data_IF_585955874762
#
_entry.id   IF_585955874762
#
_cell.length_a   1.000
_cell.length_b   1.000
_cell.length_c   1.000
_cell.angle_alpha   90.00
_cell.angle_beta   90.00
_cell.angle_gamma   90.00
#
_symmetry.space_group_name_H-M   'P 1'
#
loop_
_entity.id
_entity.type
_entity.pdbx_description
1 polymer ?
#
# COMPACT_ATOMS: atom_id res chain seq x y z
N UNK A 1 18.89 -12.69 9.76
CA UNK A 1 18.86 -11.30 9.99
C UNK A 1 17.73 -10.31 8.98
N UNK A 2 16.33 -10.45 8.34
CA UNK A 2 15.78 -9.71 7.48
C UNK A 2 15.19 -8.10 7.66
N UNK A 3 15.56 -7.17 7.12
CA UNK A 3 16.08 -6.00 7.15
C UNK A 3 14.80 -5.22 7.35
N UNK A 4 14.57 -4.90 8.73
CA UNK A 4 13.03 -4.46 9.35
C UNK A 4 12.59 -3.25 8.08
N UNK A 5 11.85 -3.02 7.43
CA UNK A 5 11.68 -2.59 6.65
C UNK A 5 11.76 -0.87 6.84
N UNK A 6 12.20 -0.13 6.67
CA UNK A 6 12.81 1.49 7.00
C UNK A 6 11.42 2.31 7.68
N UNK A 7 10.26 1.91 6.50
CA UNK A 7 8.97 2.77 6.77
C UNK A 7 8.25 1.85 7.90
N UNK A 8 8.07 1.09 8.11
CA UNK A 8 7.73 0.55 9.50
C UNK A 8 8.53 1.10 10.83
N UNK A 9 9.94 1.45 10.79
CA UNK A 9 10.44 2.03 12.06
C UNK A 9 9.95 3.22 11.72
N UNK A 10 9.74 4.25 10.79
CA UNK A 10 9.48 5.47 10.59
C UNK A 10 7.86 5.55 11.16
N UNK A 11 7.05 4.75 11.32
CA UNK A 11 5.62 4.93 11.42
C UNK A 11 5.42 4.75 12.77
N UNK A 12 5.89 3.30 13.74
CA UNK A 12 5.98 3.16 14.74
C UNK A 12 6.96 4.73 15.54
N UNK A 13 7.72 5.13 14.87
CA UNK A 13 8.60 6.10 15.71
C UNK A 13 7.83 7.40 15.78
N UNK A 14 6.97 7.79 14.61
CA UNK A 14 5.98 9.05 14.61
C UNK A 14 4.64 8.61 15.42
N UNK A 15 4.27 7.98 15.27
CA UNK A 15 3.01 7.47 15.42
C UNK A 15 2.80 7.14 17.60
N UNK A 16 3.64 6.16 17.92
CA UNK A 16 3.90 6.31 18.79
C UNK A 16 2.96 4.67 19.20
N UNK A 17 2.17 4.16 18.14
CA UNK A 17 1.43 3.62 17.99
C UNK A 17 1.31 1.82 17.14
N UNK A 18 1.24 0.74 17.54
CA UNK A 18 1.27 -0.37 17.41
C UNK A 18 0.17 -0.45 15.48
N UNK A 19 0.84 -1.23 14.86
CA UNK A 19 -0.23 -0.97 13.56
C UNK A 19 -1.84 -1.21 13.79
N UNK A 20 -2.27 -0.69 13.95
CA UNK A 20 -4.10 -0.37 13.91
C UNK A 20 -4.65 0.03 12.69
N UNK A 21 -5.76 -0.32 12.11
CA UNK A 21 -6.48 0.52 10.75
C UNK A 21 -7.22 1.57 11.93
N UNK A 22 -6.26 2.86 11.20
CA UNK A 22 -6.81 4.07 11.82
C UNK A 22 -7.80 5.05 10.50
N UNK A 23 -8.66 5.36 10.04
CA UNK A 23 -9.21 6.28 9.65
C UNK A 23 -9.21 5.75 8.50
N UNK A 24 -8.95 6.92 7.12
CA UNK A 24 -8.72 6.14 5.38
C UNK A 24 -7.15 6.59 5.05
N UNK A 25 -6.37 5.92 6.34
CA UNK A 25 -5.18 5.62 5.92
C UNK A 25 -4.92 4.42 6.16
N UNK A 26 -3.71 3.78 5.52
CA UNK A 26 -3.25 2.40 5.13
C UNK A 26 -2.58 2.45 6.05
N UNK A 27 -2.27 1.63 7.01
CA UNK A 27 -1.43 1.49 7.25
C UNK A 27 -0.14 -0.22 6.84
N UNK A 28 0.51 -0.86 7.86
CA UNK A 28 1.66 -1.97 7.76
C UNK A 28 0.66 -2.72 9.07
N UNK A 29 0.76 -3.87 8.56
CA UNK A 29 0.10 -4.37 9.81
C UNK A 29 0.67 -6.51 8.95
N UNK A 30 0.74 -7.07 10.25
CA UNK A 30 1.14 -8.73 9.81
C UNK A 30 -0.24 -8.91 9.88
N UNK A 31 0.10 -10.14 8.65
CA UNK A 31 -1.45 -10.80 7.97
C UNK A 31 -1.36 -12.04 9.52
N UNK A 32 -3.02 -12.10 10.03
CA UNK A 32 -2.86 -12.92 11.11
C UNK A 32 -2.90 -14.26 10.67
N UNK A 33 -3.04 -14.41 9.85
CA UNK A 33 -3.34 -16.12 8.73
C UNK A 33 -1.45 -16.33 8.52
N UNK A 34 -1.21 -15.68 7.42
CA UNK A 34 0.04 -16.37 6.78
C UNK A 34 1.56 -15.13 7.53
N UNK A 35 1.34 -14.48 8.45
CA UNK A 35 2.35 -13.72 8.92
C UNK A 35 3.09 -12.61 8.25
N UNK A 36 2.78 -12.73 6.85
CA UNK A 36 3.18 -11.83 6.31
C UNK A 36 3.04 -10.03 6.16
N UNK A 37 4.06 -9.43 5.83
CA UNK A 37 3.63 -7.99 6.25
C UNK A 37 2.98 -7.44 5.15
N UNK A 38 1.88 -6.85 5.63
CA UNK A 38 0.81 -6.27 4.67
C UNK A 38 0.41 -5.00 4.75
N UNK A 39 -0.27 -4.19 3.71
CA UNK A 39 -0.99 -2.92 4.10
C UNK A 39 -2.34 -2.90 4.32
N UNK A 40 -2.35 -2.60 5.22
CA UNK A 40 -4.10 -2.79 5.56
C UNK A 40 -4.81 -0.98 5.13
N UNK A 41 -6.21 -0.81 4.90
CA UNK A 41 -6.46 0.21 4.96
C UNK A 41 -8.08 0.20 4.50
N UNK A 42 -8.79 1.65 4.50
CA UNK A 42 -10.37 1.81 3.79
C UNK A 42 -9.89 2.10 1.75
N UNK A 43 -10.91 1.50 1.21
CA UNK A 43 -10.39 2.80 -0.08
C UNK A 43 -11.27 3.64 -0.22
N UNK A 44 -10.23 4.35 -0.06
CA UNK A 44 -10.86 6.34 0.40
C UNK A 44 -11.28 6.54 -0.68
N UNK A 45 -12.25 6.30 -1.66
CA UNK A 45 -13.44 6.98 -2.09
C UNK A 45 -14.40 6.70 -2.89
N UNK A 46 -14.95 5.33 -2.86
CA UNK A 46 -16.01 4.54 -3.48
C UNK A 46 -17.04 3.76 -2.55
N UNK A 47 -16.35 3.02 -2.25
CA UNK A 47 -17.05 1.88 -1.46
C UNK A 47 -16.75 1.84 -0.11
N UNK A 48 -15.46 2.16 0.66
CA UNK A 48 -15.00 1.99 1.93
C UNK A 48 -14.68 0.55 2.46
N UNK A 49 -14.17 -0.25 1.50
CA UNK A 49 -13.99 -1.78 1.51
C UNK A 49 -12.48 -1.55 2.05
N UNK A 50 -12.72 -2.76 2.67
CA UNK A 50 -11.62 -3.23 3.68
C UNK A 50 -9.84 -3.65 2.92
N UNK A 51 -9.39 -3.17 2.23
CA UNK A 51 -8.23 -2.95 1.31
C UNK A 51 -7.26 -3.84 1.75
N UNK A 52 -6.44 -5.00 1.35
CA UNK A 52 -5.37 -5.52 2.03
C UNK A 52 -4.80 -6.00 0.77
N UNK A 53 -3.25 -5.34 0.86
CA UNK A 53 -2.21 -5.14 -0.47
C UNK A 53 -1.32 -6.24 0.28
N UNK A 54 -0.28 -6.18 -0.09
CA UNK A 54 1.31 -6.99 -0.57
C UNK A 54 2.02 -5.49 -0.35
N UNK A 55 3.16 -5.09 0.67
CA UNK A 55 4.06 -3.95 0.54
C UNK A 55 4.97 -4.09 -0.78
N UNK A 56 4.78 -4.59 -1.77
CA UNK A 56 5.63 -4.62 -2.56
C UNK A 56 5.04 -3.76 -4.35
N UNK A 57 5.44 -2.85 -5.02
CA UNK A 57 5.62 -2.25 -6.18
C UNK A 57 5.31 -3.49 -7.30
N UNK A 58 4.04 -2.77 -7.87
CA UNK A 58 3.99 -3.77 -9.59
C UNK A 58 4.70 -2.99 -10.37
N UNK A 59 5.23 -3.52 -11.58
CA UNK A 59 5.12 -3.36 -13.16
C UNK A 59 4.17 -3.41 -13.43
N UNK A 60 4.64 -2.85 -14.90
CA UNK A 60 2.77 -2.86 -15.53
C UNK A 60 2.74 -4.12 -15.94
N UNK A 61 3.65 -5.15 -16.60
CA UNK A 61 3.81 -7.09 -17.07
C UNK A 61 2.94 -7.33 -15.93
N UNK A 62 3.28 -6.93 -14.56
CA UNK A 62 3.04 -7.65 -12.96
C UNK A 62 1.20 -7.12 -12.63
N UNK A 63 0.86 -5.90 -12.86
CA UNK A 63 -0.37 -5.67 -12.82
C UNK A 63 -1.30 -6.36 -14.11
N UNK A 64 -1.14 -6.31 -15.12
CA UNK A 64 -1.63 -7.06 -16.16
C UNK A 64 -2.13 -8.50 -15.97
N UNK A 65 -0.63 -9.11 -15.46
CA UNK A 65 -0.67 -10.46 -14.57
C UNK A 65 -1.76 -10.60 -13.61
N UNK A 66 -1.88 -9.60 -13.00
CA UNK A 66 -3.57 -9.47 -11.69
C UNK A 66 -4.34 -9.72 -12.01
N UNK A 67 -5.03 -8.83 -13.65
CA UNK A 67 -5.73 -8.99 -13.93
C UNK A 67 -6.36 -10.31 -14.51
N UNK A 68 -5.20 -11.03 -15.23
CA UNK A 68 -5.52 -12.46 -15.54
C UNK A 68 -5.60 -12.99 -14.87
N UNK A 69 -4.97 -13.47 -13.73
CA UNK A 69 -5.36 -14.01 -12.42
C UNK A 69 -6.55 -13.67 -11.53
N UNK A 70 -7.33 -13.03 -11.81
CA UNK A 70 -8.37 -12.04 -11.37
C UNK A 70 -8.22 -11.62 -9.87
N UNK A 71 -7.07 -11.10 -9.26
CA UNK A 71 -6.46 -10.75 -8.41
C UNK A 71 -6.67 -9.04 -8.47
N UNK A 72 -6.95 -8.51 -7.20
CA UNK A 72 -7.47 -6.97 -6.75
C UNK A 72 -6.20 -6.27 -6.87
N UNK A 73 -6.00 -5.22 -7.61
CA UNK A 73 -5.11 -4.28 -7.54
C UNK A 73 -5.46 -2.74 -6.69
N UNK A 74 -4.13 -2.02 -6.75
CA UNK A 74 -4.55 -1.38 -5.72
C UNK A 74 -3.69 -0.06 -6.50
N UNK A 75 -3.82 1.24 -6.23
CA UNK A 75 -3.06 2.70 -6.49
C UNK A 75 -2.83 3.17 -4.55
N UNK A 76 -1.34 3.09 -4.92
CA UNK A 76 -0.72 3.70 -3.22
C UNK A 76 -0.46 5.31 -3.52
N UNK A 77 -1.23 6.14 -2.67
CA UNK A 77 -1.00 7.46 -2.58
C UNK A 77 -0.31 7.85 -1.37
N UNK A 78 0.62 9.00 -1.47
CA UNK A 78 0.93 10.04 0.10
C UNK A 78 1.79 8.87 0.26
N UNK A 79 3.03 8.41 -0.37
CA UNK A 79 4.00 8.11 0.12
C UNK A 79 5.37 9.09 0.85
N UNK A 80 5.38 10.25 0.25
CA UNK A 80 6.00 11.10 0.35
C UNK A 80 5.60 11.69 1.50
N UNK A 81 4.33 11.22 2.06
CA UNK A 81 3.80 12.35 2.82
C UNK A 81 4.03 11.16 4.32
N UNK A 82 4.18 10.25 4.20
CA UNK A 82 3.69 8.97 4.91
C UNK A 82 2.23 8.85 5.26
N UNK A 83 1.23 9.53 4.66
CA UNK A 83 0.33 9.36 4.64
C UNK A 83 -0.70 8.56 3.60
N UNK A 84 -0.36 7.04 3.62
CA UNK A 84 -0.72 6.29 2.90
C UNK A 84 -1.98 5.89 2.54
N UNK A 85 -2.58 6.38 1.17
CA UNK A 85 -4.04 5.87 1.27
C UNK A 85 -3.72 4.99 -0.04
N UNK A 86 -4.90 3.95 0.41
CA UNK A 86 -4.79 2.57 -0.78
C UNK A 86 -6.28 3.31 -1.86
N UNK A 87 -6.59 3.50 -3.14
CA UNK A 87 -7.55 2.94 -4.39
C UNK A 87 -7.08 2.47 -5.12
N UNK A 88 -8.88 1.64 -5.04
CA UNK A 88 -9.20 0.64 -6.29
C UNK A 88 -8.41 1.00 -7.39
N UNK A 89 -8.16 0.16 -8.01
CA UNK A 89 -7.64 0.28 -9.53
C UNK A 89 -8.41 -1.05 -10.25
N UNK A 90 -8.00 -1.96 -10.30
CA UNK A 90 -8.54 -3.22 -10.80
C UNK A 90 -9.22 -3.83 -9.40
N UNK A 91 -10.21 -4.32 -9.79
CA UNK A 91 -11.33 -5.24 -9.01
C UNK A 91 -12.23 -6.37 -10.11
N UNK A 92 -11.63 -7.79 -9.98
CA UNK A 92 -12.43 -8.56 -10.97
C UNK A 92 -14.00 -8.19 -11.01
N UNK A 93 -14.50 -8.32 -11.78
CA UNK A 93 -16.42 -8.21 -12.09
C UNK A 93 -16.55 -6.71 -11.89
N UNK A 94 -15.58 -5.81 -11.77
CA UNK A 94 -15.99 -4.32 -11.71
C UNK A 94 -15.65 -3.59 -13.10
N UNK A 95 -16.96 -2.90 -13.21
CA UNK A 95 -16.20 -2.23 -14.59
C UNK A 95 -15.54 -0.97 -14.49
N UNK A 96 -14.12 -0.41 -14.38
CA UNK A 96 -13.19 0.58 -14.49
C UNK A 96 -14.28 1.80 -15.04
N UNK A 97 -14.36 2.89 -13.98
CA UNK A 97 -15.05 4.05 -14.76
C UNK A 97 -14.29 5.21 -15.11
N UNK A 98 -13.25 4.96 -15.12
CA UNK A 98 -11.58 5.81 -15.13
C UNK A 98 -10.55 5.00 -15.88
N UNK A 99 -9.84 5.77 -16.90
CA UNK A 99 -8.56 5.52 -17.16
C UNK A 99 -7.27 5.74 -16.04
N UNK A 100 -6.26 4.98 -15.73
CA UNK A 100 -5.71 4.82 -14.61
C UNK A 100 -4.07 5.21 -15.35
N UNK A 101 -2.99 5.90 -15.10
CA UNK A 101 -1.70 6.08 -15.43
C UNK A 101 -1.15 4.74 -15.38
N UNK A 102 -0.37 4.50 -15.80
CA UNK A 102 0.71 2.87 -15.99
C UNK A 102 1.13 2.95 -14.80
N UNK A 103 1.17 1.18 -14.22
CA UNK A 103 2.34 1.25 -12.91
C UNK A 103 4.02 1.71 -12.74
N UNK A 104 4.11 2.36 -14.03
CA UNK A 104 5.46 2.61 -13.91
C UNK A 104 5.43 3.93 -13.71
N UNK A 105 4.24 4.82 -14.08
CA UNK A 105 4.11 6.09 -13.62
C UNK A 105 3.61 6.87 -12.01
N UNK A 106 3.04 5.15 -11.68
CA UNK A 106 2.04 5.33 -10.23
C UNK A 106 3.04 4.21 -9.50
N UNK A 107 2.93 4.09 -8.00
CA UNK A 107 2.73 2.60 -7.09
C UNK A 107 1.53 1.96 -7.15
N UNK A 108 1.55 0.84 -7.86
CA UNK A 108 0.77 -0.24 -7.55
C UNK A 108 0.89 -1.02 -7.21
N UNK A 109 0.06 -2.06 -6.55
CA UNK A 109 0.04 -2.97 -5.25
C UNK A 109 -0.76 -3.78 -5.61
N UNK A 110 -0.63 -5.35 -5.50
CA UNK A 110 -1.23 -6.57 -5.91
C UNK A 110 -2.13 -6.31 -4.33
N UNK A 111 -3.56 -7.16 -4.42
CA UNK A 111 -4.17 -7.59 -3.33
C UNK A 111 -3.89 -8.42 -2.54
N UNK A 112 -3.40 -8.71 -0.76
CA UNK A 112 -2.95 -9.76 -0.50
C UNK A 112 -3.48 -10.98 -0.37
N UNK A 113 -2.98 -12.10 -1.01
CA UNK A 113 -3.70 -13.22 -0.63
C UNK A 113 -2.72 -14.36 -0.03
N UNK A 114 -3.21 -14.96 0.79
CA UNK A 114 -2.27 -15.72 1.87
C UNK A 114 -2.26 -17.03 1.43
N UNK A 115 -2.67 -17.59 0.30
CA UNK A 115 -2.35 -18.89 -0.31
C UNK A 115 -1.49 -18.83 -1.41
N UNK A 116 -0.96 -17.58 -2.07
CA UNK A 116 -0.04 -17.22 -3.02
C UNK A 116 1.04 -16.54 -2.83
N UNK A 117 2.65 -16.16 -3.03
CA UNK A 117 3.35 -16.02 -2.56
C UNK A 117 3.35 -14.24 -3.62
N UNK A 118 3.80 -13.04 -3.01
CA UNK A 118 3.57 -12.22 -3.50
C UNK A 118 3.94 -12.45 -5.50
N UNK A 119 3.97 -11.86 -6.03
CA UNK A 119 4.06 -11.49 -7.34
C UNK A 119 5.40 -11.02 -7.32
N UNK A 120 6.09 -9.68 -6.77
CA UNK A 120 7.59 -9.43 -6.56
C UNK A 120 7.90 -9.14 -5.27
N UNK A 121 8.72 -8.92 -4.75
CA UNK A 121 9.03 -8.12 -3.93
C UNK A 121 9.92 -7.36 -3.79
N UNK A 122 9.61 -6.45 -5.25
CA UNK A 122 10.63 -4.91 -5.18
C UNK A 122 9.33 -3.94 -4.14
N UNK A 123 10.39 -3.40 -3.25
CA UNK A 123 10.01 -2.66 -1.98
C UNK A 123 9.05 -1.63 -2.32
N UNK A 124 8.06 -0.92 -1.71
CA UNK A 124 8.19 0.56 -1.68
C UNK A 124 9.15 1.39 -1.80
N UNK A 125 9.00 2.81 -2.59
CA UNK A 125 9.96 3.25 -2.86
C UNK A 125 10.02 4.06 -1.22
N UNK A 126 11.63 4.91 -0.89
CA UNK A 126 11.69 5.42 0.56
C UNK A 126 10.99 6.52 0.05
N UNK A 127 10.32 6.91 1.45
CA UNK A 127 9.37 8.34 1.40
C UNK A 127 10.34 9.43 1.53
N UNK A 128 10.22 10.33 0.77
CA UNK A 128 11.12 11.28 0.12
C UNK A 128 10.28 12.57 2.01
N UNK A 129 11.08 12.64 2.74
CA UNK A 129 10.41 13.22 3.94
C UNK A 129 11.45 14.66 3.05
N UNK A 130 10.65 15.74 2.96
CA UNK A 130 10.88 17.19 2.53
C UNK A 130 11.90 17.53 4.13
N UNK A 131 12.91 17.92 3.61
CA UNK A 131 13.83 18.14 4.60
C UNK A 131 12.63 18.67 6.03
N UNK A 132 13.06 18.05 7.10
CA UNK A 132 12.40 18.50 8.40
C UNK A 132 13.00 19.81 8.73
N UNK A 133 12.61 20.87 8.79
CA UNK A 133 12.74 22.22 8.99
C UNK A 133 12.91 22.32 10.63
N UNK A 134 13.78 22.42 10.98
CA UNK A 134 14.00 22.64 12.75
C UNK A 134 12.66 23.54 12.98
N UNK A 135 11.84 23.09 13.32
CA UNK A 135 10.50 23.70 14.27
C UNK A 135 9.61 23.38 12.98
N UNK A 136 9.29 22.39 12.17
CA UNK A 136 8.33 21.93 11.72
C UNK A 136 7.23 20.96 12.75
N UNK A 137 6.31 20.86 12.87
CA UNK A 137 5.60 19.99 14.07
C UNK A 137 4.63 19.28 12.78
N UNK A 138 4.86 18.11 13.20
CA UNK A 138 4.09 16.69 12.57
C UNK A 138 2.73 17.38 12.35
N UNK A 139 2.03 17.00 10.93
CA UNK A 139 0.18 17.60 10.65
C UNK A 139 0.02 16.11 11.35
N UNK A 140 -0.53 16.16 12.47
CA UNK A 140 -2.28 15.18 13.25
C UNK A 140 -2.38 14.30 12.25
#
# INVERSE_FOLDING_TARGET
>A
MTARAYWLAALATRTGQDPGLLGTKAVPRWCARCRRLVLAGYDAPVCATLCIADPYRLTPQLEAACVILARPTYQLWGIDAGRLKLTSRHIPGFVQARDFPPADHVVVLAAHDCDRPPLTLDPLPEPRYGAVQPGDVPPY
#
